data_IF_141023476201
#
_entry.id   IF_141023476201
#
_cell.length_a   1.000
_cell.length_b   1.000
_cell.length_c   1.000
_cell.angle_alpha   90.00
_cell.angle_beta   90.00
_cell.angle_gamma   90.00
#
_symmetry.space_group_name_H-M   'P 1'
#
loop_
_entity.id
_entity.type
_entity.pdbx_description
1 polymer ?
#
# COMPACT_ATOMS: atom_id res chain seq x y z
N UNK A 1 -29.35 -44.00 -16.86
CA UNK A 1 -29.31 -42.92 -16.94
C UNK A 1 -29.41 -42.51 -15.75
N UNK A 2 -30.48 -42.34 -14.98
CA UNK A 2 -30.15 -41.81 -13.40
C UNK A 2 -29.06 -42.54 -12.46
N UNK A 3 -28.73 -43.53 -12.62
CA UNK A 3 -27.26 -43.62 -11.48
C UNK A 3 -26.40 -42.85 -11.73
N UNK A 4 -25.44 -42.75 -13.21
CA UNK A 4 -24.69 -41.83 -13.90
C UNK A 4 -25.04 -40.43 -13.30
N UNK A 5 -26.63 -40.01 -13.34
CA UNK A 5 -27.16 -38.62 -13.22
C UNK A 5 -27.05 -38.38 -11.46
N UNK A 6 -27.12 -39.43 -11.07
CA UNK A 6 -26.69 -39.36 -9.61
C UNK A 6 -25.13 -39.43 -9.39
N UNK A 7 -24.14 -40.16 -9.67
CA UNK A 7 -22.79 -40.10 -9.76
C UNK A 7 -22.58 -38.24 -9.89
N UNK A 8 -22.34 -37.92 -11.08
CA UNK A 8 -22.07 -36.70 -11.61
C UNK A 8 -22.92 -35.37 -10.15
N UNK A 9 -23.72 -35.49 -10.18
CA UNK A 9 -23.97 -34.64 -8.98
C UNK A 9 -23.22 -34.63 -7.50
N UNK A 10 -22.76 -36.23 -7.25
CA UNK A 10 -22.44 -36.42 -5.96
C UNK A 10 -20.81 -35.59 -6.67
N UNK A 11 -20.20 -36.54 -7.22
CA UNK A 11 -19.10 -35.83 -8.16
C UNK A 11 -19.14 -33.67 -7.65
N UNK A 12 -20.21 -33.39 -8.17
CA UNK A 12 -20.52 -31.78 -8.85
C UNK A 12 -20.17 -31.21 -7.16
N UNK A 13 -21.18 -32.19 -6.16
CA UNK A 13 -21.03 -31.76 -5.24
C UNK A 13 -20.04 -32.00 -4.15
N UNK A 14 -19.31 -32.61 -4.08
CA UNK A 14 -17.71 -33.12 -3.53
C UNK A 14 -17.13 -32.17 -4.07
N UNK A 15 -17.03 -31.47 -5.65
CA UNK A 15 -16.10 -30.67 -6.31
C UNK A 15 -16.40 -29.13 -5.68
N UNK A 16 -17.45 -28.80 -5.35
CA UNK A 16 -18.08 -27.57 -4.81
C UNK A 16 -17.45 -27.25 -3.51
N UNK A 17 -18.01 -28.40 -2.62
CA UNK A 17 -17.32 -28.61 -1.42
C UNK A 17 -15.98 -28.24 -1.11
N UNK A 18 -14.79 -29.54 -1.97
CA UNK A 18 -13.45 -28.96 -1.76
C UNK A 18 -12.75 -27.76 -2.42
N UNK A 19 -13.52 -26.52 -3.16
CA UNK A 19 -13.51 -25.56 -3.95
C UNK A 19 -14.08 -24.84 -2.75
N UNK A 20 -15.01 -24.90 -1.82
CA UNK A 20 -15.17 -23.86 -1.25
C UNK A 20 -14.42 -24.26 -0.12
N UNK A 21 -13.88 -25.15 0.24
CA UNK A 21 -12.84 -25.18 1.58
C UNK A 21 -11.40 -24.91 1.39
N UNK A 22 -11.26 -24.48 -0.21
CA UNK A 22 -9.57 -24.38 -0.68
C UNK A 22 -10.00 -22.85 -0.45
N UNK A 23 -10.87 -22.29 -1.06
CA UNK A 23 -10.93 -20.95 -1.06
C UNK A 23 -11.38 -20.07 0.19
N UNK A 24 -11.71 -20.40 1.36
CA UNK A 24 -12.01 -20.66 2.78
C UNK A 24 -10.33 -20.38 3.16
N UNK A 25 -9.55 -21.58 3.04
CA UNK A 25 -8.25 -21.50 3.59
C UNK A 25 -7.62 -20.63 2.64
N UNK A 26 -7.61 -20.21 1.34
CA UNK A 26 -7.18 -19.49 0.51
C UNK A 26 -7.33 -17.51 0.85
N UNK A 27 -8.86 -17.19 1.09
CA UNK A 27 -8.84 -16.23 1.68
C UNK A 27 -8.33 -15.86 3.34
N UNK A 28 -8.49 -16.67 3.71
CA UNK A 28 -7.72 -16.22 5.18
C UNK A 28 -6.14 -16.27 5.35
N UNK A 29 -5.66 -17.50 4.48
CA UNK A 29 -4.44 -17.24 4.17
C UNK A 29 -3.32 -16.09 3.86
N UNK A 30 -4.10 -15.36 2.74
CA UNK A 30 -3.97 -13.92 2.00
C UNK A 30 -4.41 -13.02 3.30
N UNK A 31 -5.32 -12.61 4.00
CA UNK A 31 -6.06 -11.47 4.68
C UNK A 31 -6.04 -11.88 5.97
N UNK A 32 -5.41 -12.91 6.70
CA UNK A 32 -5.41 -12.68 8.19
C UNK A 32 -3.83 -13.43 8.60
N UNK A 33 -3.16 -13.24 7.73
CA UNK A 33 -1.71 -13.82 8.47
C UNK A 33 -1.53 -13.81 10.15
N UNK A 34 -0.58 -14.63 10.36
CA UNK A 34 -0.14 -14.31 12.07
C UNK A 34 1.00 -14.43 11.50
N UNK A 35 2.14 -13.91 13.00
CA UNK A 35 1.60 -12.97 13.76
C UNK A 35 0.92 -11.70 13.87
N UNK A 36 0.25 -11.27 14.76
CA UNK A 36 -0.30 -9.90 14.49
C UNK A 36 -0.22 -8.93 16.27
N UNK A 37 0.31 -8.33 16.62
CA UNK A 37 0.30 -7.47 17.77
C UNK A 37 1.94 -7.23 18.00
N UNK A 38 2.65 -7.02 19.11
CA UNK A 38 3.56 -6.63 19.60
C UNK A 38 4.73 -7.42 19.23
N UNK A 39 4.63 -8.70 18.71
CA UNK A 39 5.76 -9.96 17.70
C UNK A 39 6.04 -8.85 16.75
N UNK A 40 4.93 -8.58 16.04
CA UNK A 40 5.22 -7.47 14.58
C UNK A 40 5.60 -6.44 14.81
N UNK A 41 5.37 -5.22 15.44
CA UNK A 41 6.40 -4.19 15.98
C UNK A 41 7.98 -4.75 16.64
N UNK A 42 8.10 -5.32 17.26
CA UNK A 42 9.21 -5.68 17.22
C UNK A 42 10.10 -6.06 16.17
N UNK A 43 9.97 -6.86 15.52
CA UNK A 43 10.08 -7.74 14.09
C UNK A 43 10.64 -6.23 13.33
N UNK A 44 9.59 -5.56 13.34
CA UNK A 44 9.72 -4.51 12.03
C UNK A 44 11.06 -3.07 12.70
N UNK A 45 10.54 -3.39 13.84
CA UNK A 45 11.71 -1.77 14.57
C UNK A 45 13.17 -2.57 14.02
N UNK A 46 13.18 -4.25 14.19
CA UNK A 46 14.64 -4.71 13.70
C UNK A 46 14.65 -4.50 11.97
N UNK A 47 13.50 -5.18 11.65
CA UNK A 47 13.61 -4.84 10.10
C UNK A 47 13.63 -3.06 9.94
N UNK A 48 13.30 -2.20 10.22
CA UNK A 48 13.55 -0.26 10.02
C UNK A 48 14.72 -0.63 9.95
N UNK A 49 15.68 -1.09 11.15
CA UNK A 49 17.55 -0.55 11.50
C UNK A 49 18.19 -1.47 10.48
N UNK A 50 17.50 -2.09 9.86
CA UNK A 50 18.42 -3.09 9.15
C UNK A 50 18.31 -2.86 7.48
N UNK A 51 17.36 -1.54 7.06
CA UNK A 51 16.83 -1.15 6.16
C UNK A 51 17.41 0.51 5.98
N UNK A 52 18.03 1.07 6.97
CA UNK A 52 18.42 2.06 7.27
C UNK A 52 18.71 2.38 8.71
N UNK A 53 20.45 1.79 9.31
CA UNK A 53 20.71 1.52 10.53
C UNK A 53 20.28 3.05 11.22
N UNK A 54 20.07 2.89 12.62
CA UNK A 54 19.98 3.92 13.92
C UNK A 54 18.38 4.38 13.44
N UNK A 55 17.52 3.64 12.32
CA UNK A 55 16.23 4.21 11.88
C UNK A 55 15.28 4.55 13.55
N UNK A 56 15.39 3.32 14.36
CA UNK A 56 14.33 2.97 15.59
C UNK A 56 14.97 4.43 16.56
N UNK A 57 16.12 4.42 17.03
CA UNK A 57 16.80 5.28 17.78
C UNK A 57 15.87 7.28 16.88
N UNK A 58 16.59 7.17 15.61
CA UNK A 58 15.98 8.34 15.54
C UNK A 58 14.51 8.36 15.44
N UNK A 59 13.60 7.78 15.42
CA UNK A 59 12.25 7.85 16.08
C UNK A 59 12.05 7.70 17.35
N UNK A 60 12.86 7.27 18.20
CA UNK A 60 12.65 7.13 19.65
C UNK A 60 13.34 8.75 20.19
N UNK A 61 13.88 9.02 20.03
CA UNK A 61 14.63 10.62 20.02
C UNK A 61 13.57 11.28 19.96
N UNK A 62 13.00 11.24 18.62
CA UNK A 62 11.59 12.56 18.12
C UNK A 62 10.67 12.36 19.09
N UNK A 63 10.44 11.46 19.37
CA UNK A 63 9.15 11.15 20.38
C UNK A 63 9.54 11.56 21.96
N UNK A 64 10.66 10.85 22.30
CA UNK A 64 11.22 11.56 23.67
C UNK A 64 10.94 13.49 23.49
N UNK A 65 11.08 13.74 22.01
CA UNK A 65 11.33 15.51 22.54
C UNK A 65 9.75 16.32 22.42
N UNK A 66 9.04 15.06 21.76
CA UNK A 66 7.53 15.58 21.72
C UNK A 66 7.82 15.83 20.23
N UNK A 67 8.61 15.84 19.20
CA UNK A 67 8.42 16.48 17.83
C UNK A 67 7.20 15.21 16.94
N UNK A 68 7.77 13.91 17.62
CA UNK A 68 7.12 13.00 16.47
C UNK A 68 6.26 12.46 17.53
N UNK A 69 4.84 12.71 17.18
CA UNK A 69 3.89 12.12 17.78
C UNK A 69 2.53 11.08 17.18
N UNK A 70 1.47 10.82 18.11
CA UNK A 70 0.47 9.75 18.13
C UNK A 70 -0.69 10.16 18.02
N UNK A 71 -1.52 9.23 17.16
CA UNK A 71 -2.73 10.00 16.80
C UNK A 71 -3.58 8.67 16.28
N UNK A 72 -4.67 8.62 16.64
CA UNK A 72 -5.93 7.59 16.46
C UNK A 72 -7.21 8.07 16.10
N UNK A 73 -7.78 7.36 15.23
CA UNK A 73 -8.89 7.89 14.67
C UNK A 73 -9.95 6.77 14.20
N UNK A 74 -11.21 6.60 14.21
CA UNK A 74 -12.52 5.81 13.89
C UNK A 74 -11.79 5.74 12.12
N UNK A 75 -11.71 4.71 11.84
CA UNK A 75 -11.78 4.28 10.17
C UNK A 75 -12.51 4.13 9.63
N UNK A 76 -12.96 3.91 8.26
CA UNK A 76 -13.97 3.83 7.54
C UNK A 76 -14.90 2.35 8.00
N UNK A 77 -14.19 1.31 8.30
CA UNK A 77 -14.73 0.09 8.92
C UNK A 77 -15.33 -0.22 10.90
N UNK A 78 -15.13 1.29 11.00
CA UNK A 78 -15.44 1.68 12.82
C UNK A 78 -14.29 1.05 13.43
N UNK A 79 -13.13 0.83 12.80
CA UNK A 79 -12.02 0.11 13.53
C UNK A 79 -11.16 1.96 14.08
N UNK A 80 -10.60 1.29 15.33
CA UNK A 80 -9.61 2.21 15.41
C UNK A 80 -8.15 2.15 14.86
N UNK A 81 -7.57 3.20 14.17
CA UNK A 81 -7.14 2.94 13.31
C UNK A 81 -5.83 3.98 13.77
N UNK A 82 -4.12 3.75 13.47
CA UNK A 82 -3.19 4.73 14.07
C UNK A 82 -2.48 5.43 13.21
N UNK A 83 -1.84 6.60 13.61
CA UNK A 83 -0.76 7.12 12.52
C UNK A 83 -0.21 7.49 13.86
N UNK A 84 1.48 7.92 13.28
CA UNK A 84 2.48 8.54 13.62
C UNK A 84 2.54 9.98 12.80
N UNK A 85 2.81 11.24 13.29
CA UNK A 85 3.23 12.32 12.43
C UNK A 85 4.39 12.95 12.81
N UNK A 86 5.06 13.85 12.02
CA UNK A 86 6.17 14.46 12.65
C UNK A 86 6.52 15.78 11.89
N UNK A 87 6.97 16.92 12.49
CA UNK A 87 7.49 18.32 11.48
C UNK A 87 7.98 18.06 10.82
N UNK A 88 8.20 18.51 9.93
CA UNK A 88 9.49 18.95 8.82
C UNK A 88 10.76 19.58 9.98
N UNK A 89 11.70 19.31 9.40
CA UNK A 89 12.65 19.27 10.16
C UNK A 89 13.27 21.18 10.07
N UNK A 90 12.77 21.87 9.33
CA UNK A 90 12.57 23.19 10.07
C UNK A 90 11.15 23.58 9.29
N UNK A 91 10.00 23.67 10.58
CA UNK A 91 8.58 23.69 10.27
C UNK A 91 8.46 24.85 9.61
N UNK A 92 9.10 25.91 9.97
CA UNK A 92 8.58 27.78 9.33
C UNK A 92 8.75 27.72 7.56
N UNK A 93 9.34 26.36 6.99
CA UNK A 93 10.18 26.53 5.43
C UNK A 93 9.80 24.91 5.50
N UNK A 94 8.66 24.54 6.11
CA UNK A 94 8.07 22.92 5.06
C UNK A 94 7.29 23.50 3.47
N UNK A 95 7.79 22.48 2.75
CA UNK A 95 7.57 22.33 1.51
C UNK A 95 6.11 21.47 1.22
N UNK A 96 5.69 21.25 2.13
CA UNK A 96 4.48 20.51 2.57
C UNK A 96 4.44 19.25 3.45
N UNK A 97 3.20 18.64 2.86
CA UNK A 97 3.25 17.15 3.73
C UNK A 97 3.15 16.04 2.87
N UNK A 98 3.91 14.82 3.39
CA UNK A 98 4.34 13.32 2.48
C UNK A 98 2.84 12.68 4.15
N UNK A 99 2.64 11.76 3.23
CA UNK A 99 1.72 10.67 3.82
C UNK A 99 2.42 9.25 3.50
N UNK A 100 2.98 8.57 4.27
CA UNK A 100 3.87 7.53 3.74
C UNK A 100 3.11 5.99 4.12
N UNK A 101 2.57 5.32 3.60
CA UNK A 101 1.70 4.12 3.24
C UNK A 101 2.54 2.82 3.15
N UNK A 102 2.74 2.25 4.46
CA UNK A 102 3.31 0.73 3.95
C UNK A 102 2.43 -0.25 3.64
N UNK A 103 3.77 -1.53 3.48
CA UNK A 103 3.25 -2.54 2.19
C UNK A 103 2.26 -4.01 3.37
N UNK A 104 2.24 -5.05 2.92
CA UNK A 104 1.39 -5.88 3.41
C UNK A 104 2.47 -6.60 4.74
N UNK A 105 1.56 -6.74 5.44
CA UNK A 105 1.84 -7.44 6.67
C UNK A 105 3.30 -6.52 7.51
N UNK A 106 3.53 -5.29 6.81
CA UNK A 106 4.58 -4.26 7.66
C UNK A 106 3.42 -2.96 8.64
N UNK A 107 4.25 -1.79 8.99
CA UNK A 107 3.61 -1.42 10.01
C UNK A 107 4.73 0.19 9.72
N UNK A 108 4.09 1.27 10.11
CA UNK A 108 4.99 2.41 10.28
C UNK A 108 6.15 2.56 10.22
N UNK A 109 6.52 1.57 11.02
CA UNK A 109 8.60 1.42 11.31
C UNK A 109 9.14 1.02 10.19
N UNK A 110 8.76 0.08 9.12
CA UNK A 110 9.40 -0.57 8.13
C UNK A 110 10.23 0.74 7.28
N UNK A 111 8.88 1.87 7.05
CA UNK A 111 9.31 2.98 5.90
C UNK A 111 10.00 3.98 6.29
N UNK A 112 10.26 4.04 7.81
CA UNK A 112 11.24 5.03 8.29
C UNK A 112 12.18 5.89 7.86
N UNK A 113 12.90 4.94 7.13
CA UNK A 113 13.76 5.47 5.72
C UNK A 113 13.37 6.44 4.43
N UNK A 114 11.61 6.43 4.35
CA UNK A 114 11.10 7.23 3.63
C UNK A 114 10.35 8.50 4.70
N UNK A 115 10.35 8.61 5.49
CA UNK A 115 9.89 9.38 6.36
C UNK A 115 11.02 10.34 6.91
N UNK A 116 12.47 9.66 6.99
CA UNK A 116 13.49 10.64 7.28
C UNK A 116 13.50 11.15 6.04
N UNK A 117 13.36 11.05 4.82
CA UNK A 117 13.78 11.48 3.36
C UNK A 117 13.02 12.89 3.22
N UNK A 118 11.67 12.08 3.50
CA UNK A 118 10.61 13.44 3.65
C UNK A 118 11.54 14.35 4.69
N UNK A 119 11.00 14.33 5.88
CA UNK A 119 11.33 15.22 7.22
C UNK A 119 13.08 15.99 6.81
N UNK A 120 13.81 14.80 6.74
CA UNK A 120 15.39 15.50 7.14
C UNK A 120 16.25 15.74 5.93
N UNK A 121 15.81 15.60 4.18
CA UNK A 121 16.09 15.90 3.42
C UNK A 121 15.34 16.15 2.25
N UNK A 122 14.12 16.79 2.60
CA UNK A 122 13.16 17.40 1.63
C UNK A 122 12.25 18.50 2.40
N UNK A 123 12.20 18.40 3.58
CA UNK A 123 11.64 19.21 4.52
C UNK A 123 10.36 19.54 4.56
N UNK A 124 9.80 18.03 4.44
CA UNK A 124 8.18 17.95 4.88
C UNK A 124 8.02 17.42 5.46
N UNK A 125 6.85 17.83 6.20
CA UNK A 125 6.06 17.20 7.19
C UNK A 125 6.02 15.63 6.87
N UNK A 126 5.53 14.88 7.77
CA UNK A 126 5.26 13.36 7.61
C UNK A 126 4.05 13.12 8.30
N UNK A 127 3.20 12.26 7.34
CA UNK A 127 2.38 11.25 8.76
C UNK A 127 2.43 9.95 7.96
N UNK A 128 2.29 9.23 8.59
CA UNK A 128 2.73 7.86 7.90
C UNK A 128 1.64 6.56 8.94
N UNK A 129 0.70 5.97 8.50
CA UNK A 129 -0.17 5.10 9.41
C UNK A 129 0.15 3.79 9.54
N UNK A 130 -0.72 3.41 10.50
CA UNK A 130 -0.89 2.15 10.28
C UNK A 130 -2.12 1.43 9.73
N UNK A 131 -1.93 0.50 8.54
CA UNK A 131 -3.38 0.63 7.89
C UNK A 131 -3.97 -0.89 8.74
N UNK A 132 -5.14 -1.09 8.32
CA UNK A 132 -6.26 -2.11 9.34
C UNK A 132 -5.44 -3.19 9.25
N UNK A 133 -5.87 -3.99 10.52
CA UNK A 133 -5.08 -5.06 11.13
C UNK A 133 -3.79 -4.68 10.73
N UNK A 134 -3.45 -3.73 11.12
CA UNK A 134 -1.33 -3.85 11.25
C UNK A 134 -1.14 -2.99 12.41
N UNK A 135 0.20 -3.25 12.86
CA UNK A 135 0.89 -2.28 13.56
C UNK A 135 0.08 -1.77 15.09
N UNK A 136 -0.34 -0.37 15.33
CA UNK A 136 -1.33 -0.35 16.21
C UNK A 136 -2.59 -0.46 15.70
N UNK A 137 -2.70 -0.29 14.50
CA UNK A 137 -4.06 0.00 14.27
C UNK A 137 -5.11 -1.10 14.62
N UNK A 138 -6.51 -1.21 14.84
CA UNK A 138 -7.11 -2.27 14.85
C UNK A 138 -7.50 -3.39 13.35
N UNK A 139 -8.23 -4.28 13.94
CA UNK A 139 -9.03 -5.15 12.10
C UNK A 139 -9.32 -6.37 12.45
N UNK A 140 -10.02 -6.63 11.82
CA UNK A 140 -10.33 -7.73 11.69
C UNK A 140 -9.60 -9.00 10.43
N UNK A 141 -8.94 -8.75 9.11
CA UNK A 141 -8.07 -8.89 7.98
C UNK A 141 -7.44 -7.87 7.71
N UNK A 142 -6.58 -8.05 6.69
CA UNK A 142 -5.58 -7.19 5.59
C UNK A 142 -6.63 -6.33 4.55
N UNK A 143 -6.63 -5.39 4.28
CA UNK A 143 -8.22 -5.06 3.31
C UNK A 143 -7.42 -5.10 1.84
N UNK A 144 -6.07 -5.56 1.49
CA UNK A 144 -5.37 -5.02 0.52
C UNK A 144 -5.65 -4.15 -0.42
N UNK A 145 -5.56 -2.99 0.13
CA UNK A 145 -5.78 -1.39 0.04
C UNK A 145 -6.90 -1.24 -0.39
N UNK A 146 -7.89 -1.83 -0.46
CA UNK A 146 -9.38 -2.10 -1.28
C UNK A 146 -10.10 -0.78 -0.14
N UNK A 147 -10.13 -1.39 0.84
CA UNK A 147 -11.33 -0.28 1.75
C UNK A 147 -9.95 0.52 2.67
N UNK A 148 -8.31 -0.05 3.10
CA UNK A 148 -7.63 0.83 3.16
C UNK A 148 -7.59 2.93 3.05
N UNK A 149 -7.86 2.44 1.05
CA UNK A 149 -7.91 3.95 0.66
C UNK A 149 -8.55 4.87 1.26
N UNK A 150 -10.05 3.87 2.04
CA UNK A 150 -10.63 5.47 2.59
C UNK A 150 -9.86 5.48 4.20
N UNK A 151 -9.34 5.18 4.38
CA UNK A 151 -8.49 5.28 5.98
C UNK A 151 -7.55 6.17 5.23
N UNK A 152 -6.84 6.07 4.53
CA UNK A 152 -6.34 7.14 3.53
C UNK A 152 -6.64 8.63 3.22
N UNK A 153 -7.66 8.54 2.58
CA UNK A 153 -8.64 9.59 2.71
C UNK A 153 -9.09 10.05 4.23
N UNK A 154 -9.19 10.03 5.00
CA UNK A 154 -9.52 10.50 6.30
C UNK A 154 -8.04 10.95 7.04
N UNK A 155 -6.95 10.18 6.34
CA UNK A 155 -5.77 10.62 7.14
C UNK A 155 -5.10 11.83 6.46
N UNK A 156 -5.76 12.02 4.83
CA UNK A 156 -4.98 13.11 4.14
C UNK A 156 -6.17 14.62 5.07
N UNK A 157 -7.09 14.48 5.59
CA UNK A 157 -7.74 15.36 6.06
C UNK A 157 -7.28 15.48 7.05
N UNK A 158 -7.27 14.59 8.05
CA UNK A 158 -6.33 14.67 9.47
C UNK A 158 -4.41 15.41 9.38
N UNK A 159 -4.36 14.84 8.31
CA UNK A 159 -3.06 15.47 7.94
C UNK A 159 -2.87 17.17 7.78
N UNK A 160 -3.64 17.04 6.63
CA UNK A 160 -3.86 19.09 6.41
C UNK A 160 -4.52 19.99 7.85
N UNK A 161 -5.62 19.38 8.53
CA UNK A 161 -5.78 19.59 10.17
C UNK A 161 -4.59 20.06 10.87
N UNK A 162 -3.49 19.05 10.62
CA UNK A 162 -2.47 19.32 11.60
C UNK A 162 -1.80 20.37 11.45
N UNK A 163 -0.93 19.79 9.85
CA UNK A 163 -0.02 20.95 9.38
C UNK A 163 -0.75 22.23 8.09
N UNK A 164 -2.07 22.35 8.37
CA UNK A 164 -2.55 23.20 7.33
C UNK A 164 -1.56 23.62 5.55
N UNK A 165 -0.48 21.93 5.35
CA UNK A 165 -0.48 22.28 3.69
C UNK A 165 -1.13 22.40 2.50
N UNK A 166 -1.11 23.45 1.67
CA UNK A 166 -1.70 23.12 0.25
C UNK A 166 -0.62 22.26 -0.85
N UNK A 167 0.07 21.43 -0.46
CA UNK A 167 0.74 20.65 -1.02
C UNK A 167 1.13 19.36 -0.68
N UNK A 168 0.37 18.49 -1.01
CA UNK A 168 0.71 17.11 -0.33
C UNK A 168 0.71 16.24 -1.26
N UNK A 169 1.54 14.86 -0.99
CA UNK A 169 2.47 13.85 -1.63
C UNK A 169 1.95 12.73 -0.59
N UNK A 170 1.12 11.75 -1.54
CA UNK A 170 1.23 10.49 -1.14
C UNK A 170 1.67 9.60 -1.67
N UNK A 171 2.65 8.83 -0.86
CA UNK A 171 3.93 7.99 -1.25
C UNK A 171 3.67 6.26 -0.35
N UNK A 172 3.54 5.46 -1.18
CA UNK A 172 3.00 4.15 -0.92
C UNK A 172 3.66 3.27 -1.22
N UNK A 173 4.49 1.82 -0.77
CA UNK A 173 5.00 0.83 -1.22
C UNK A 173 4.44 -0.12 -1.09
N UNK A 174 4.15 -0.99 -2.21
CA UNK A 174 3.88 -2.70 -2.56
C UNK A 174 2.59 -2.42 -2.23
N UNK A 175 1.89 -2.77 -1.21
CA UNK A 175 0.24 -2.62 -0.72
C UNK A 175 -0.04 -1.32 -0.21
N UNK A 176 0.68 -0.22 0.27
CA UNK A 176 0.65 1.03 0.11
C UNK A 176 0.45 1.48 -0.75
N UNK A 177 1.33 1.15 -1.72
CA UNK A 177 1.41 1.75 -3.64
C UNK A 177 0.02 1.71 -4.04
N UNK A 178 -0.37 -0.06 -4.07
CA UNK A 178 -1.78 -0.54 -4.20
C UNK A 178 -2.64 0.60 -3.69
N UNK A 179 -2.53 0.81 -2.50
CA UNK A 179 -3.56 1.98 -1.74
C UNK A 179 -3.76 3.12 -2.30
N UNK A 180 -2.60 3.92 -2.46
CA UNK A 180 -2.75 5.09 -3.01
C UNK A 180 -2.98 5.07 -4.32
N UNK A 181 -2.68 4.28 -5.20
CA UNK A 181 -3.31 4.15 -6.25
C UNK A 181 -4.47 3.74 -6.36
N UNK A 182 -5.21 2.65 -5.42
CA UNK A 182 -6.59 2.62 -5.51
C UNK A 182 -7.53 4.18 -5.14
N UNK A 183 -6.86 4.90 -4.22
CA UNK A 183 -7.50 6.04 -3.32
C UNK A 183 -7.47 7.45 -4.39
N UNK A 184 -6.41 7.23 -5.40
CA UNK A 184 -6.34 8.13 -6.17
C UNK A 184 -7.66 8.36 -7.66
N UNK A 185 -8.66 7.23 -7.46
CA UNK A 185 -9.81 7.34 -8.51
C UNK A 185 -10.78 7.53 -7.82
N UNK A 186 -11.05 8.42 -6.47
CA UNK A 186 -11.80 8.96 -5.81
C UNK A 186 -11.59 10.27 -6.10
N UNK A 187 -12.65 11.05 -5.37
CA UNK A 187 -12.34 12.73 -4.64
C UNK A 187 -11.80 12.70 -4.49
N UNK A 188 -10.08 13.09 -4.60
CA UNK A 188 -9.28 13.66 -3.68
C UNK A 188 -9.57 14.70 -3.33
N UNK A 189 -9.09 15.63 -2.10
CA UNK A 189 -8.72 17.18 -2.52
C UNK A 189 -7.64 17.58 -3.02
N UNK A 190 -7.97 19.05 -3.64
CA UNK A 190 -7.22 20.02 -4.37
C UNK A 190 -5.71 19.84 -3.65
N UNK A 191 -5.62 19.99 -2.86
CA UNK A 191 -4.37 19.96 -1.92
C UNK A 191 -3.52 18.61 -1.91
N UNK A 192 -4.13 17.45 -2.29
CA UNK A 192 -3.06 16.37 -2.87
C UNK A 192 -2.27 16.75 -4.10
N UNK A 193 -1.29 16.76 -4.41
CA UNK A 193 -0.96 17.24 -6.31
C UNK A 193 -0.01 16.30 -6.67
N UNK A 194 0.47 15.42 -5.89
CA UNK A 194 1.08 14.30 -6.33
C UNK A 194 1.09 13.14 -5.70
N UNK A 195 1.46 11.53 -6.26
CA UNK A 195 1.54 10.46 -5.87
C UNK A 195 2.70 9.85 -6.16
N UNK A 196 3.46 9.22 -5.32
CA UNK A 196 4.68 8.22 -5.87
C UNK A 196 4.01 7.06 -5.33
N UNK A 197 3.72 6.25 -6.58
CA UNK A 197 3.88 4.53 -6.26
C UNK A 197 5.24 3.64 -6.34
N UNK A 198 5.83 3.09 -5.39
CA UNK A 198 6.77 2.08 -5.36
C UNK A 198 6.57 0.65 -5.55
N UNK A 199 6.63 -0.10 -6.35
CA UNK A 199 6.43 -1.41 -7.02
C UNK A 199 4.70 -1.93 -6.17
N UNK A 200 3.83 -1.46 -6.26
CA UNK A 200 2.48 -1.27 -6.27
C UNK A 200 2.12 -2.36 -6.91
N UNK A 201 1.17 -3.28 -6.54
CA UNK A 201 0.04 -4.40 -7.83
C UNK A 201 -0.68 -3.32 -8.42
N UNK A 202 -1.38 -4.00 -9.86
CA UNK A 202 -2.45 -3.49 -10.35
C UNK A 202 -3.66 -4.00 -10.27
N UNK A 203 -3.85 -5.47 -9.61
CA UNK A 203 -4.94 -5.58 -8.94
C UNK A 203 -4.84 -7.02 -8.02
N UNK A 204 -5.72 -7.22 -6.66
CA UNK A 204 -5.42 -8.26 -5.80
C UNK A 204 -5.36 -9.69 -6.62
N UNK A 205 -6.59 -9.99 -7.54
CA UNK A 205 -6.55 -11.22 -8.84
C UNK A 205 -5.28 -11.02 -9.29
N UNK A 206 -4.47 -10.10 -10.29
CA UNK A 206 -3.26 -10.49 -10.46
C UNK A 206 -2.19 -10.88 -9.96
N UNK A 207 -1.49 -10.33 -8.53
CA UNK A 207 -1.08 -10.63 -7.30
C UNK A 207 -0.81 -11.77 -7.05
N UNK A 208 -2.23 -12.08 -6.25
CA UNK A 208 -3.04 -13.63 -6.01
C UNK A 208 -2.26 -14.60 -6.97
N UNK A 209 -2.84 -14.60 -8.57
CA UNK A 209 -2.73 -15.50 -9.20
C UNK A 209 -1.35 -15.33 -9.48
N UNK A 210 -0.35 -14.57 -9.21
CA UNK A 210 1.26 -14.60 -9.70
C UNK A 210 1.35 -15.38 -8.21
N UNK A 211 1.10 -14.52 -6.90
CA UNK A 211 1.68 -15.58 -6.05
C UNK A 211 1.13 -17.46 -5.86
N UNK A 212 -0.05 -17.69 -6.18
CA UNK A 212 -0.64 -19.11 -6.67
C UNK A 212 0.32 -19.75 -7.36
N UNK A 213 0.91 -19.24 -8.55
CA UNK A 213 1.80 -20.24 -9.74
C UNK A 213 2.88 -20.56 -8.81
N UNK A 214 3.45 -19.02 -8.07
CA UNK A 214 4.90 -19.80 -7.78
C UNK A 214 4.71 -20.84 -6.60
N UNK A 215 4.07 -20.66 -5.55
CA UNK A 215 3.89 -21.47 -4.35
C UNK A 215 3.39 -22.45 -4.00
N UNK A 216 1.59 -22.78 -4.99
CA UNK A 216 0.57 -23.12 -4.80
C UNK A 216 0.27 -23.96 -6.11
N UNK A 217 1.61 -23.95 -7.42
CA UNK A 217 0.81 -24.37 -8.56
C UNK A 217 0.00 -25.52 -9.05
N UNK A 218 -0.08 -26.28 -7.94
CA UNK A 218 -1.22 -27.52 -8.38
C UNK A 218 -2.45 -27.44 -7.89
N UNK A 219 -2.56 -25.86 -7.20
CA UNK A 219 -4.02 -25.52 -6.96
C UNK A 219 -4.54 -24.90 -8.40
N UNK A 220 -5.94 -24.99 -8.75
CA UNK A 220 -6.30 -24.26 -9.76
C UNK A 220 -7.02 -23.09 -9.77
N UNK A 221 -6.89 -22.45 -10.99
CA UNK A 221 -7.16 -20.52 -10.75
C UNK A 221 -8.65 -20.38 -10.11
N UNK A 222 -9.70 -21.51 -10.68
CA UNK A 222 -10.60 -21.35 -9.75
C UNK A 222 -10.82 -20.62 -8.74
N UNK A 223 -10.12 -21.63 -7.73
CA UNK A 223 -9.87 -21.64 -6.44
C UNK A 223 -9.67 -20.03 -5.70
N UNK A 224 -9.34 -18.77 -6.75
CA UNK A 224 -9.31 -17.35 -6.33
C UNK A 224 -10.64 -16.52 -6.73
N UNK A 225 -11.25 -17.49 -7.39
CA UNK A 225 -12.77 -17.05 -7.33
C UNK A 225 -13.52 -17.52 -6.34
N UNK A 226 -13.62 -18.57 -5.66
CA UNK A 226 -13.96 -19.39 -4.29
C UNK A 226 -13.84 -18.42 -3.18
N UNK A 227 -12.43 -18.25 -3.21
CA UNK A 227 -11.79 -17.24 -2.03
C UNK A 227 -12.30 -16.17 -2.13
N UNK A 228 -12.48 -15.66 -3.13
CA UNK A 228 -13.27 -13.49 -3.90
C UNK A 228 -14.64 -14.05 -3.11
N UNK A 229 -14.87 -15.25 -3.43
CA UNK A 229 -16.77 -15.07 -3.21
C UNK A 229 -16.69 -15.09 -1.49
N UNK A 230 -15.79 -16.05 -1.02
CA UNK A 230 -15.90 -16.33 0.68
C UNK A 230 -15.19 -14.73 1.27
N UNK A 231 -14.83 -14.32 0.62
CA UNK A 231 -13.75 -12.24 1.23
C UNK A 231 -15.33 -11.92 0.89
N UNK A 232 -15.62 -11.87 -0.26
CA UNK A 232 -16.89 -10.62 -0.27
C UNK A 232 -18.43 -11.31 0.57
N UNK A 233 -18.23 -12.62 0.89
CA UNK A 233 -19.34 -12.92 2.08
C UNK A 233 -18.85 -12.51 3.37
N UNK A 234 -17.78 -12.58 3.57
CA UNK A 234 -17.02 -12.21 5.24
C UNK A 234 -17.10 -10.80 5.08
N UNK A 235 -16.48 -10.01 4.35
CA UNK A 235 -15.45 -8.70 4.26
C UNK A 235 -16.34 -7.87 3.41
N UNK A 236 -17.35 -8.08 2.72
CA UNK A 236 -18.40 -7.08 1.76
C UNK A 236 -17.46 -7.01 0.51
N UNK A 237 -16.62 -7.18 0.26
CA UNK A 237 -15.43 -7.02 -0.89
C UNK A 237 -14.80 -8.41 -1.49
N UNK A 238 -14.80 -8.02 -2.76
CA UNK A 238 -14.45 -9.20 -3.44
C UNK A 238 -13.13 -9.20 -4.28
N UNK A 239 -12.08 -9.60 -4.80
CA UNK A 239 -10.79 -9.87 -5.37
C UNK A 239 -10.97 -8.60 -6.10
N UNK A 240 -11.38 -8.97 -7.48
CA UNK A 240 -12.20 -8.57 -8.71
C UNK A 240 -12.27 -6.71 -8.61
N UNK A 241 -12.10 -6.91 -7.03
CA UNK A 241 -13.12 -5.40 -6.91
C UNK A 241 -11.79 -4.19 -6.69
N UNK A 242 -10.99 -4.51 -6.23
CA UNK A 242 -9.89 -4.49 -5.30
C UNK A 242 -8.27 -4.27 -6.66
N UNK A 243 -8.61 -3.30 -7.49
CA UNK A 243 -7.85 -2.98 -8.77
C UNK A 243 -7.28 -1.06 -8.97
N UNK A 244 -6.01 -1.40 -8.72
CA UNK A 244 -4.99 0.14 -8.82
C UNK A 244 -5.69 0.65 -10.17
N UNK A 245 -5.11 -0.34 -11.21
CA UNK A 245 -5.31 -0.43 -12.93
C UNK A 245 -6.52 0.32 -13.02
N UNK A 246 -7.82 -0.28 -12.59
CA UNK A 246 -9.21 0.14 -12.75
C UNK A 246 -9.46 2.02 -12.14
N UNK A 247 -8.82 2.22 -10.51
CA UNK A 247 -8.92 3.25 -10.31
C UNK A 247 -8.15 4.41 -10.94
N UNK A 248 -7.02 3.89 -11.41
CA UNK A 248 -5.79 4.71 -12.39
C UNK A 248 -6.36 5.75 -13.51
N UNK A 249 -7.50 4.80 -14.22
CA UNK A 249 -8.00 5.10 -14.99
C UNK A 249 -8.83 6.37 -15.30
N UNK A 250 -9.36 6.77 -13.72
CA UNK A 250 -10.00 7.92 -13.33
C UNK A 250 -9.07 9.02 -13.22
N UNK A 251 -7.65 8.36 -12.46
CA UNK A 251 -6.86 9.67 -11.71
C UNK A 251 -6.64 10.58 -12.77
N UNK A 252 -6.55 11.62 -12.19
CA UNK A 252 -5.68 12.97 -13.13
C UNK A 252 -4.51 13.65 -12.29
N UNK A 253 -4.40 13.14 -11.22
CA UNK A 253 -3.37 13.46 -10.58
C UNK A 253 -1.77 13.18 -10.85
N UNK A 254 -0.75 14.14 -10.83
CA UNK A 254 0.10 13.24 -11.49
C UNK A 254 1.14 12.44 -10.28
N UNK A 255 1.76 11.61 -11.29
CA UNK A 255 2.36 10.14 -10.68
C UNK A 255 3.50 9.62 -10.45
N UNK A 256 4.33 9.72 -10.14
CA UNK A 256 5.80 9.14 -10.34
C UNK A 256 5.64 6.98 -9.62
N UNK A 257 6.05 6.78 -11.06
CA UNK A 257 5.84 5.06 -10.86
C UNK A 257 7.02 4.47 -10.50
N UNK A 258 7.34 3.55 -9.69
CA UNK A 258 9.09 3.28 -9.17
C UNK A 258 8.66 1.78 -9.29
N UNK A 259 10.05 0.89 -9.77
CA UNK A 259 9.70 -0.46 -9.77
C UNK A 259 10.90 -0.90 -9.77
N UNK A 260 11.58 -1.93 -9.09
CA UNK A 260 12.60 -2.91 -9.40
C UNK A 260 12.29 -3.75 -10.35
N UNK A 261 13.56 -3.86 -11.69
CA UNK A 261 13.56 -4.93 -12.81
C UNK A 261 13.65 -6.42 -12.52
N UNK A 262 14.20 -6.42 -11.18
CA UNK A 262 14.78 -8.00 -10.89
C UNK A 262 13.25 -8.14 -9.42
N UNK A 263 12.48 -7.65 -9.02
CA UNK A 263 11.01 -7.96 -8.32
C UNK A 263 10.05 -9.32 -9.02
N UNK A 264 10.59 -10.53 -8.03
CA UNK A 264 9.75 -11.20 -8.56
C UNK A 264 8.49 -11.68 -7.67
N UNK A 265 8.01 -11.04 -6.65
CA UNK A 265 7.47 -10.82 -5.71
C UNK A 265 6.05 -9.96 -6.41
N UNK A 266 6.24 -8.84 -6.53
CA UNK A 266 5.18 -7.97 -7.38
C UNK A 266 5.45 -7.96 -8.82
N UNK A 267 6.06 -8.90 -9.64
CA UNK A 267 6.53 -8.74 -11.09
C UNK A 267 6.24 -7.49 -11.56
N UNK A 268 7.30 -6.50 -12.72
CA UNK A 268 7.47 -5.37 -13.57
C UNK A 268 6.12 -5.16 -14.00
N UNK A 269 6.08 -6.32 -14.64
CA UNK A 269 4.38 -6.42 -15.36
C UNK A 269 3.25 -5.25 -14.78
N UNK A 270 3.73 -5.53 -13.50
CA UNK A 270 2.37 -4.82 -12.60
C UNK A 270 2.48 -3.23 -12.99
N UNK A 271 3.58 -2.75 -13.03
CA UNK A 271 4.03 -1.56 -13.51
C UNK A 271 3.49 -0.94 -14.63
N UNK A 272 3.62 -1.70 -15.77
CA UNK A 272 3.28 -1.56 -17.16
C UNK A 272 1.75 -1.51 -17.10
N UNK A 273 1.03 -2.34 -16.74
CA UNK A 273 -0.29 -2.14 -16.12
C UNK A 273 -0.59 -1.05 -15.84
N UNK A 274 -0.17 -0.57 -14.70
CA UNK A 274 -0.72 0.42 -13.99
C UNK A 274 -0.51 1.91 -14.81
N UNK A 275 0.68 2.15 -15.06
CA UNK A 275 1.32 2.80 -16.14
C UNK A 275 0.26 2.98 -17.31
N UNK A 276 0.16 1.95 -17.61
CA UNK A 276 -0.59 2.09 -18.92
C UNK A 276 -2.37 2.91 -18.75
N UNK A 277 -2.55 1.96 -17.94
CA UNK A 277 -4.18 2.10 -17.51
C UNK A 277 -4.67 3.92 -16.82
N UNK A 278 -3.33 4.38 -16.26
CA UNK A 278 -3.62 5.88 -15.79
C UNK A 278 -3.33 6.74 -17.47
N UNK A 279 -4.98 7.21 -17.47
CA UNK A 279 -4.99 7.69 -19.15
C UNK A 279 -4.74 9.42 -19.15
N UNK A 280 -4.78 10.01 -17.85
CA UNK A 280 -5.10 11.58 -17.68
C UNK A 280 -4.01 11.97 -16.48
N UNK A 281 -3.85 13.40 -16.43
CA UNK A 281 -2.84 14.36 -15.43
C UNK A 281 -0.98 13.50 -16.15
N UNK A 282 -0.44 14.13 -15.87
CA UNK A 282 1.02 13.57 -15.92
C UNK A 282 1.51 12.60 -15.28
N UNK A 283 2.45 12.04 -16.05
CA UNK A 283 2.68 11.00 -15.20
C UNK A 283 4.57 10.54 -15.93
N UNK A 284 5.49 9.91 -15.16
CA UNK A 284 6.24 9.55 -15.43
C UNK A 284 6.86 8.22 -14.53
N UNK A 285 8.15 7.31 -14.99
CA UNK A 285 8.17 6.34 -13.97
C UNK A 285 9.86 6.22 -13.90
N UNK A 286 10.46 5.18 -13.07
CA UNK A 286 11.27 4.83 -13.26
C UNK A 286 11.62 3.43 -12.61
N UNK A 287 12.49 2.55 -13.34
CA UNK A 287 12.57 1.25 -13.41
C UNK A 287 13.97 1.39 -12.71
N UNK A 288 14.26 0.80 -11.16
CA UNK A 288 14.98 0.71 -10.43
C UNK A 288 16.11 -0.69 -11.01
N UNK A 289 17.50 -0.18 -11.64
CA UNK A 289 18.36 -1.51 -11.80
C UNK A 289 18.23 -2.84 -10.90
N UNK A 290 18.05 -3.78 -11.01
CA UNK A 290 18.39 -5.17 -10.46
C UNK A 290 18.12 -4.88 -8.67
N UNK A 291 17.32 -3.98 -8.47
CA UNK A 291 16.60 -3.86 -7.26
C UNK A 291 15.25 -5.19 -6.95
N UNK A 292 15.12 -5.39 -6.24
CA UNK A 292 14.09 -6.74 -6.32
C UNK A 292 12.75 -5.77 -4.95
N UNK A 293 12.03 -6.30 -5.03
CA UNK A 293 10.78 -6.19 -3.90
C UNK A 293 10.97 -5.05 -2.97
N UNK A 294 10.14 -3.80 -3.34
CA UNK A 294 10.53 -2.83 -2.45
C UNK A 294 11.89 -2.69 -1.92
N UNK A 295 13.10 -2.79 -2.89
CA UNK A 295 14.45 -2.36 -2.19
C UNK A 295 15.31 -1.09 -3.26
N UNK A 296 14.12 -0.78 -3.79
CA UNK A 296 14.53 0.38 -5.09
C UNK A 296 15.41 1.52 -4.02
N UNK A 297 14.81 1.90 -3.37
CA UNK A 297 15.54 2.90 -2.15
C UNK A 297 16.84 2.34 -1.54
N UNK A 298 16.70 1.23 -0.73
CA UNK A 298 18.02 0.79 -0.63
C UNK A 298 19.36 0.44 -1.53
N UNK A 299 18.95 0.18 -2.56
CA UNK A 299 19.64 -0.57 -3.55
C UNK A 299 20.29 0.71 -4.56
N UNK A 300 19.64 2.17 -4.39
CA UNK A 300 19.95 3.33 -5.45
C UNK A 300 19.22 4.42 -4.40
N UNK A 301 19.94 4.33 -3.33
CA UNK A 301 19.13 5.67 -2.08
C UNK A 301 19.83 6.94 -3.21
N UNK A 302 20.63 7.38 -3.47
CA UNK A 302 20.79 8.97 -3.86
C UNK A 302 19.86 9.15 -5.23
N UNK A 303 19.50 8.20 -6.18
CA UNK A 303 18.91 8.17 -7.39
C UNK A 303 17.43 7.89 -6.86
N UNK A 304 16.96 7.47 -5.72
CA UNK A 304 15.70 7.35 -5.36
C UNK A 304 15.27 9.07 -5.08
N UNK A 305 16.12 9.50 -4.06
CA UNK A 305 16.00 10.87 -3.51
C UNK A 305 15.97 11.25 -4.63
N UNK A 306 17.09 11.56 -5.78
CA UNK A 306 16.47 12.64 -6.85
C UNK A 306 15.69 12.20 -7.49
N UNK A 307 15.09 11.41 -8.26
CA UNK A 307 14.10 10.94 -8.78
C UNK A 307 12.84 11.44 -7.81
N UNK A 308 12.63 11.29 -7.15
CA UNK A 308 11.89 11.69 -5.75
C UNK A 308 11.61 13.69 -5.93
N UNK A 309 12.65 13.80 -5.45
CA UNK A 309 12.92 15.37 -5.07
C UNK A 309 12.81 15.82 -6.41
N UNK A 310 13.04 15.38 -7.94
CA UNK A 310 12.93 16.17 -9.19
C UNK A 310 11.55 16.19 -9.61
N UNK A 311 10.71 14.87 -9.31
CA UNK A 311 9.35 14.72 -9.37
C UNK A 311 8.56 16.17 -8.86
N UNK A 312 8.97 15.74 -7.35
CA UNK A 312 8.08 17.02 -6.57
C UNK A 312 8.83 18.51 -7.11
N UNK A 313 9.26 18.66 -7.17
CA UNK A 313 9.67 19.94 -8.15
C UNK A 313 8.89 20.41 -9.34
N UNK A 314 8.53 19.56 -10.10
CA UNK A 314 8.23 19.79 -11.48
C UNK A 314 6.16 19.83 -11.26
N UNK A 315 6.15 19.23 -10.26
CA UNK A 315 4.44 19.06 -9.88
C UNK A 315 3.73 20.59 -9.86
N UNK A 316 4.01 21.82 -9.34
CA UNK A 316 3.46 22.80 -9.23
C UNK A 316 3.68 23.53 -10.90
N UNK A 317 4.54 22.90 -12.02
CA UNK A 317 4.55 23.61 -12.91
C UNK A 317 3.70 23.26 -13.59
N UNK A 318 3.07 21.52 -13.58
CA UNK A 318 2.11 21.24 -14.13
C UNK A 318 0.97 21.64 -14.34
N UNK A 319 0.29 22.71 -13.53
CA UNK A 319 -0.88 23.18 -13.05
C UNK A 319 -1.03 24.29 -14.36
N UNK A 320 -0.30 24.88 -15.14
CA UNK A 320 -0.44 26.25 -15.60
C UNK A 320 -0.07 25.32 -17.45
N UNK A 321 -0.40 24.07 -17.55
CA UNK A 321 -0.33 23.83 -18.70
C UNK A 321 -2.03 23.18 -19.15
#
# INVERSE_FOLDING_TARGET
MKRLFQLAAIIAVALCLTGCMAGKFMSKYALQPTPHGVDDIERTRHKADSLLPGSTKWYDDLKAEGILKDTTIVGYRNFNVHACYVSAKDPANAKGTAIVVHGYGDNHFVFLYLVRMYRDDFNYNVLFPDLQYHGYSEGDHIQMGWYDRYDVEKWIEVAHNIFHDDFMVLHGVSMGAATVMMASGDPLPEYVRCIVEDCGYSSVVMQFNHNRKQNFGFIPPDVLQSASLVTRKNHGWGFWEASAAKQLEKCTIPMLFIHGDADDFVPIDHLWVNYNAKKHGYKEYWVAPGAVHANSFQKHPEEYKARVADFLRIVPYLENK
#
